data_IF_020699393719
#
_entry.id   IF_020699393719
#
_cell.length_a   1.000
_cell.length_b   1.000
_cell.length_c   1.000
_cell.angle_alpha   90.00
_cell.angle_beta   90.00
_cell.angle_gamma   90.00
#
_symmetry.space_group_name_H-M   'P 1'
#
loop_
_entity.id
_entity.type
_entity.pdbx_description
1 polymer ?
#
# COMPACT_ATOMS: atom_id res chain seq x y z
N UNK A 1 0.25 -1.19 12.59
CA UNK A 1 0.44 -1.49 11.37
C UNK A 1 -1.26 -1.48 10.73
N UNK A 2 -1.04 -0.71 9.57
CA UNK A 2 -2.46 -0.71 8.66
C UNK A 2 -1.87 -1.53 7.46
N UNK A 3 -2.86 -2.49 7.23
CA UNK A 3 -3.14 -3.67 5.92
C UNK A 3 -3.99 -3.02 4.47
N UNK A 4 -2.97 -2.65 3.92
CA UNK A 4 -3.44 -2.29 2.70
C UNK A 4 -3.21 -3.39 1.55
N UNK A 5 -4.35 -3.31 0.53
CA UNK A 5 -4.10 -4.60 -0.30
C UNK A 5 -4.13 -3.49 -2.04
N UNK A 6 -2.95 -4.46 -2.46
CA UNK A 6 -2.41 -4.12 -3.98
C UNK A 6 -2.46 -4.82 -4.51
N UNK A 7 -4.04 -4.16 -5.28
CA UNK A 7 -5.22 -4.27 -6.22
C UNK A 7 -6.19 -4.04 -7.04
N UNK A 8 -6.16 -3.93 -8.02
CA UNK A 8 -7.44 -3.52 -9.03
C UNK A 8 -8.12 -4.08 -8.71
N UNK A 9 -8.36 -5.42 -8.32
CA UNK A 9 -9.77 -6.33 -8.82
C UNK A 9 -10.62 -6.32 -7.52
N UNK A 10 -11.68 -5.32 -8.04
CA UNK A 10 -12.97 -5.52 -7.16
C UNK A 10 -13.70 -6.77 -5.86
N UNK A 11 -12.99 -7.74 -6.81
CA UNK A 11 -13.63 -9.02 -5.91
C UNK A 11 -12.29 -9.17 -4.52
N UNK A 12 -11.61 -8.86 -5.51
CA UNK A 12 -9.85 -9.22 -3.88
C UNK A 12 -10.75 -8.11 -2.89
N UNK A 13 -10.61 -6.54 -3.61
CA UNK A 13 -10.95 -5.54 -2.26
C UNK A 13 -11.94 -5.84 -1.64
N UNK A 14 -13.32 -6.03 -1.73
CA UNK A 14 -14.39 -6.86 -1.33
C UNK A 14 -14.55 -8.03 -0.35
N UNK A 15 -13.41 -9.12 -0.73
CA UNK A 15 -13.17 -9.93 0.01
C UNK A 15 -12.16 -9.64 1.51
N UNK A 16 -11.28 -9.00 0.70
CA UNK A 16 -10.00 -8.28 1.85
C UNK A 16 -11.31 -7.27 2.82
N UNK A 17 -11.93 -6.73 2.55
CA UNK A 17 -12.91 -5.66 2.95
C UNK A 17 -13.90 -6.26 4.18
N UNK A 18 -14.38 -7.27 3.42
CA UNK A 18 -15.29 -8.61 4.01
C UNK A 18 -14.72 -8.89 5.68
N UNK A 19 -13.47 -9.10 5.26
CA UNK A 19 -12.65 -10.22 6.83
C UNK A 19 -12.50 -8.83 7.46
N UNK A 20 -12.61 -7.60 7.51
CA UNK A 20 -12.73 -6.65 8.60
C UNK A 20 -11.49 -6.38 9.58
N UNK A 21 -10.10 -6.29 7.76
CA UNK A 21 -9.24 -6.30 8.37
C UNK A 21 -8.32 -4.82 7.14
N UNK A 22 -9.03 -4.64 6.33
CA UNK A 22 -8.67 -3.61 5.39
C UNK A 22 -8.78 -1.98 5.74
N UNK A 23 -7.25 -1.11 5.93
CA UNK A 23 -7.25 0.13 5.87
C UNK A 23 -6.67 0.79 5.16
N UNK A 24 -7.06 0.19 3.32
CA UNK A 24 -7.29 0.55 2.36
C UNK A 24 -6.39 0.12 1.28
N UNK A 25 -6.14 0.45 -0.26
CA UNK A 25 -5.93 -0.08 -1.16
C UNK A 25 -5.05 0.78 -2.21
N UNK A 26 -3.97 0.32 -2.69
CA UNK A 26 -2.73 0.66 -3.43
C UNK A 26 -3.60 0.37 -4.71
N UNK A 27 -3.18 1.23 -6.15
CA UNK A 27 -3.41 0.39 -7.41
C UNK A 27 -2.14 1.02 -8.21
N UNK A 28 -1.79 1.02 -9.11
CA UNK A 28 -1.26 1.41 -9.98
C UNK A 28 -1.59 1.07 -11.44
N UNK A 29 -0.99 1.68 -12.37
CA UNK A 29 -1.10 1.37 -14.09
C UNK A 29 -0.80 0.10 -14.49
N UNK A 30 0.20 -0.59 -13.79
CA UNK A 30 -0.33 -2.21 -14.38
C UNK A 30 -1.50 -3.07 -13.66
N UNK A 31 -1.83 -2.59 -12.53
CA UNK A 31 -2.84 -3.22 -11.81
C UNK A 31 -4.16 -3.08 -12.60
N UNK A 32 -4.18 -2.08 -12.92
CA UNK A 32 -5.54 -1.49 -13.99
C UNK A 32 -5.67 -2.01 -14.97
N UNK A 33 -4.43 -2.49 -15.87
CA UNK A 33 -4.20 -2.78 -16.71
C UNK A 33 -4.58 -4.16 -17.05
N UNK A 34 -4.09 -4.62 -15.67
CA UNK A 34 -4.41 -6.42 -16.05
C UNK A 34 -5.67 -6.99 -15.52
N UNK A 35 -6.72 -6.19 -14.94
CA UNK A 35 -7.82 -5.96 -15.23
C UNK A 35 -8.87 -5.40 -16.33
N UNK A 36 -8.18 -5.31 -17.08
CA UNK A 36 -8.69 -4.61 -18.98
C UNK A 36 -9.30 -3.44 -18.27
N UNK A 37 -8.75 -2.59 -17.20
CA UNK A 37 -9.24 -1.23 -17.21
C UNK A 37 -8.55 -0.11 -17.66
N UNK A 38 -9.16 -0.01 -18.85
CA UNK A 38 -7.88 1.20 -20.12
C UNK A 38 -9.07 2.62 -20.01
N UNK A 39 -8.56 3.34 -20.82
CA UNK A 39 -9.30 4.43 -20.83
C UNK A 39 -9.36 5.44 -19.52
N UNK A 40 -9.37 6.29 -19.64
CA UNK A 40 -9.87 7.53 -18.91
C UNK A 40 -10.47 7.80 -18.24
N UNK A 41 -12.18 7.81 -18.41
CA UNK A 41 -13.24 7.18 -17.98
C UNK A 41 -13.11 6.17 -16.94
N UNK A 42 -12.98 5.15 -17.63
CA UNK A 42 -13.28 3.87 -17.12
C UNK A 42 -12.04 4.24 -16.02
N UNK A 43 -10.84 4.63 -15.75
CA UNK A 43 -10.43 4.33 -14.81
C UNK A 43 -10.55 5.49 -13.81
N UNK A 44 -11.33 7.01 -13.97
CA UNK A 44 -11.97 7.42 -12.91
C UNK A 44 -13.27 6.53 -12.35
N UNK A 45 -13.78 5.85 -13.21
CA UNK A 45 -14.75 5.59 -12.51
C UNK A 45 -14.64 4.11 -11.50
N UNK A 46 -13.85 3.86 -11.71
CA UNK A 46 -12.75 2.74 -10.82
C UNK A 46 -12.32 3.05 -10.02
N UNK A 47 -11.58 4.33 -10.02
CA UNK A 47 -11.27 5.01 -8.22
C UNK A 47 -12.22 4.80 -7.39
N UNK A 48 -13.56 5.79 -7.74
CA UNK A 48 -14.68 6.11 -7.35
C UNK A 48 -15.50 4.60 -6.78
N UNK A 49 -15.52 3.76 -7.54
CA UNK A 49 -15.87 2.41 -6.95
C UNK A 49 -15.15 1.53 -5.61
N UNK A 50 -14.12 1.96 -6.10
CA UNK A 50 -13.06 1.30 -5.43
C UNK A 50 -13.21 2.32 -3.20
N UNK A 51 -13.63 3.39 -3.77
CA UNK A 51 -13.48 4.12 -2.80
C UNK A 51 -15.03 4.15 -1.71
N UNK A 52 -16.18 3.70 -2.77
CA UNK A 52 -17.34 2.73 -2.28
C UNK A 52 -17.54 1.93 -1.46
N UNK A 53 -16.50 0.86 -2.01
CA UNK A 53 -16.32 -0.65 -1.36
C UNK A 53 -15.49 -0.17 0.34
N UNK A 54 -14.82 0.38 0.65
CA UNK A 54 -13.77 0.57 1.20
C UNK A 54 -13.57 1.94 1.81
N UNK A 55 -13.48 1.82 3.34
CA UNK A 55 -13.41 3.19 4.25
C UNK A 55 -11.86 3.77 4.21
N UNK A 56 -11.13 3.02 3.75
CA UNK A 56 -9.91 3.32 3.87
C UNK A 56 -9.25 4.07 2.95
N UNK A 57 -7.53 4.63 3.08
CA UNK A 57 -6.88 5.70 1.57
C UNK A 57 -7.07 4.83 0.56
N UNK A 58 -7.15 5.42 -0.11
CA UNK A 58 -6.83 4.85 -2.10
C UNK A 58 -5.63 5.34 -2.83
N UNK A 59 -4.94 4.95 -2.75
CA UNK A 59 -3.41 5.27 -3.25
C UNK A 59 -3.92 5.28 -5.04
N UNK A 60 -3.78 6.35 -5.58
CA UNK A 60 -4.27 6.63 -7.53
C UNK A 60 -3.06 7.31 -7.58
N UNK A 61 -2.49 6.66 -9.22
CA UNK A 61 -1.15 7.08 -9.81
C UNK A 61 -1.52 7.90 -10.52
N UNK A 62 -0.72 8.94 -10.97
CA UNK A 62 -0.34 9.83 -12.03
C UNK A 62 0.41 9.23 -13.20
N UNK A 63 0.25 9.53 -14.19
CA UNK A 63 1.03 9.18 -15.56
C UNK A 63 2.42 10.02 -15.55
N UNK A 64 1.83 11.35 -15.77
CA UNK A 64 2.42 12.73 -15.92
C UNK A 64 4.14 12.19 -15.58
N UNK A 65 5.37 12.67 -16.20
CA UNK A 65 6.77 12.80 -15.74
C UNK A 65 7.15 14.34 -15.23
N UNK A 66 6.61 15.50 -15.99
CA UNK A 66 7.00 16.55 -15.56
C UNK A 66 6.38 17.35 -14.38
N UNK A 67 6.37 18.20 -14.02
CA UNK A 67 5.45 18.69 -12.47
C UNK A 67 4.49 19.42 -12.95
N UNK A 68 3.95 19.96 -14.20
CA UNK A 68 2.89 20.74 -14.46
C UNK A 68 1.96 19.69 -15.08
N UNK A 69 2.18 18.37 -15.76
CA UNK A 69 1.22 17.56 -15.85
C UNK A 69 0.84 16.47 -14.35
N UNK A 70 2.54 15.93 -13.75
CA UNK A 70 1.30 15.58 -12.02
C UNK A 70 0.70 16.83 -10.85
N UNK A 71 1.18 17.80 -11.38
CA UNK A 71 0.03 18.96 -10.62
C UNK A 71 -1.30 18.27 -11.15
N UNK A 72 -1.52 19.20 -12.61
CA UNK A 72 -2.77 18.95 -13.37
C UNK A 72 -3.60 17.33 -12.90
N UNK A 73 -2.72 16.00 -12.90
CA UNK A 73 -3.54 14.90 -12.89
C UNK A 73 -3.40 14.64 -11.65
N UNK A 74 -2.66 14.82 -10.60
CA UNK A 74 -3.01 14.73 -9.24
C UNK A 74 -3.99 15.58 -8.70
N UNK A 75 -4.30 16.65 -9.27
CA UNK A 75 -5.51 17.55 -8.56
C UNK A 75 -6.62 17.32 -9.11
N UNK A 76 -7.09 16.59 -10.09
CA UNK A 76 -8.34 15.75 -10.68
C UNK A 76 -8.49 14.31 -10.05
N UNK A 77 -7.24 13.46 -9.75
CA UNK A 77 -7.66 12.36 -8.58
C UNK A 77 -8.02 12.92 -7.36
N UNK A 78 -7.20 13.59 -6.69
CA UNK A 78 -7.76 14.55 -5.25
C UNK A 78 -9.15 14.90 -5.14
N UNK A 79 -9.72 15.49 -6.17
CA UNK A 79 -11.11 15.98 -6.17
C UNK A 79 -11.69 14.88 -6.65
N UNK A 80 -11.44 13.15 -6.89
CA UNK A 80 -12.53 12.48 -7.10
C UNK A 80 -13.18 11.93 -5.69
N UNK A 81 -12.55 11.86 -4.53
CA UNK A 81 -12.66 11.09 -3.52
C UNK A 81 -12.15 11.54 -2.04
N UNK A 82 -12.56 11.91 -1.22
CA UNK A 82 -11.62 12.17 0.12
C UNK A 82 -10.46 11.40 0.45
N UNK A 83 -10.53 10.02 0.00
CA UNK A 83 -10.05 8.85 0.40
C UNK A 83 -9.23 8.86 -0.58
N UNK A 84 -9.75 9.36 -1.39
CA UNK A 84 -8.30 9.64 -2.83
C UNK A 84 -6.76 10.07 -2.32
N UNK A 85 -5.52 9.16 -2.56
CA UNK A 85 -4.07 9.39 -1.77
C UNK A 85 -3.26 9.64 -3.48
N UNK A 86 -2.53 10.89 -3.79
CA UNK A 86 -2.02 10.86 -4.99
C UNK A 86 -0.90 10.43 -5.02
N UNK A 87 -1.24 9.44 -5.74
CA UNK A 87 0.72 8.80 -5.89
C UNK A 87 1.45 9.01 -7.30
N UNK A 88 2.66 9.42 -6.65
CA UNK A 88 3.77 10.41 -7.36
C UNK A 88 5.13 9.67 -7.33
N UNK A 89 5.53 9.02 -8.47
CA UNK A 89 7.08 8.73 -8.29
C UNK A 89 8.10 9.52 -7.88
N UNK A 90 9.33 9.02 -7.47
CA UNK A 90 10.58 8.96 -6.86
C UNK A 90 11.49 9.61 -8.27
N UNK A 91 10.69 10.72 -8.60
CA UNK A 91 11.85 11.57 -9.81
C UNK A 91 11.76 13.18 -9.16
N UNK A 92 13.11 13.84 -9.44
CA UNK A 92 13.06 15.36 -9.11
C UNK A 92 11.63 16.04 -9.47
N UNK A 93 11.22 15.87 -10.60
CA UNK A 93 9.29 17.18 -10.80
C UNK A 93 8.48 16.17 -9.48
N UNK A 94 8.57 15.11 -9.13
CA UNK A 94 7.82 14.01 -8.42
C UNK A 94 8.04 14.83 -6.63
N UNK A 95 9.33 15.30 -6.60
CA UNK A 95 9.55 15.56 -5.07
C UNK A 95 8.69 17.31 -5.18
N UNK A 96 8.92 17.73 -6.46
CA UNK A 96 8.39 19.38 -6.63
C UNK A 96 6.91 19.25 -6.26
N UNK A 97 6.12 18.59 -6.78
CA UNK A 97 5.03 17.97 -6.80
C UNK A 97 4.39 17.39 -5.50
N UNK A 98 5.05 16.13 -4.68
CA UNK A 98 4.81 16.37 -3.32
C UNK A 98 4.68 17.25 -2.37
N UNK A 99 5.67 18.77 -2.99
CA UNK A 99 5.95 19.75 -1.63
C UNK A 99 4.75 20.83 -2.17
N UNK A 100 4.16 20.76 -3.36
CA UNK A 100 2.88 21.37 -3.67
C UNK A 100 1.77 20.71 -3.62
N UNK A 101 1.78 19.44 -3.31
CA UNK A 101 0.71 18.68 -3.02
C UNK A 101 0.23 18.82 -1.18
N UNK A 102 1.48 18.82 -0.65
CA UNK A 102 1.95 18.74 1.00
C UNK A 102 0.98 20.65 1.61
N UNK A 103 1.55 21.46 0.41
CA UNK A 103 1.19 23.10 0.79
C UNK A 103 0.34 23.19 0.85
N UNK A 104 -0.99 22.53 -0.04
CA UNK A 104 -2.37 22.49 -0.19
C UNK A 104 -3.33 21.46 0.86
N UNK A 105 -2.28 20.62 1.64
CA UNK A 105 -3.47 19.56 2.15
C UNK A 105 -3.95 18.22 1.54
N UNK A 106 -3.05 17.96 -0.09
CA UNK A 106 -3.53 16.85 -0.42
C UNK A 106 -2.83 16.00 -0.09
N UNK A 107 -3.02 14.76 -0.21
CA UNK A 107 -2.18 13.56 0.78
C UNK A 107 -1.75 12.74 -0.32
N UNK A 108 -0.25 12.31 -0.13
CA UNK A 108 0.50 12.09 -1.47
C UNK A 108 0.91 10.81 -0.36
N UNK A 109 1.38 9.59 -1.66
CA UNK A 109 2.14 8.54 -1.27
C UNK A 109 3.38 8.10 -2.40
N UNK A 110 4.55 8.30 -2.14
CA UNK A 110 5.77 8.56 -2.92
C UNK A 110 5.73 7.31 -3.28
N UNK A 111 6.36 6.59 -4.42
CA UNK A 111 6.29 5.60 -4.99
C UNK A 111 7.65 5.10 -5.94
N UNK A 112 8.07 3.97 -6.05
CA UNK A 112 8.91 3.59 -6.76
C UNK A 112 11.04 3.78 -5.88
N UNK A 113 10.72 3.95 -4.71
CA UNK A 113 11.49 3.98 -3.78
C UNK A 113 12.16 2.60 -3.63
N UNK A 114 13.73 2.97 -3.65
CA UNK A 114 14.63 1.72 -3.43
C UNK A 114 15.72 1.68 -2.14
N UNK A 115 15.72 3.41 -1.81
CA UNK A 115 16.87 4.05 -1.09
C UNK A 115 16.56 4.67 -0.04
N UNK A 116 17.39 4.47 1.20
CA UNK A 116 16.93 5.44 2.52
C UNK A 116 16.67 6.79 2.10
N UNK A 117 17.73 7.03 1.60
CA UNK A 117 18.29 8.62 0.82
C UNK A 117 17.19 9.01 0.29
N UNK A 118 16.01 8.23 -1.06
CA UNK A 118 15.00 8.51 -1.45
C UNK A 118 13.90 8.65 -0.76
N UNK A 119 13.74 7.96 0.49
CA UNK A 119 12.83 8.34 1.23
C UNK A 119 12.83 9.47 2.21
N UNK A 120 13.92 9.85 2.61
CA UNK A 120 13.98 11.07 2.99
C UNK A 120 13.95 12.27 2.59
N UNK A 121 14.11 12.57 0.98
CA UNK A 121 13.79 13.47 0.46
C UNK A 121 12.20 13.34 0.35
N UNK A 122 11.10 12.20 -0.20
CA UNK A 122 9.89 12.25 0.24
C UNK A 122 9.24 12.79 1.34
N UNK A 123 10.07 12.66 2.43
CA UNK A 123 9.82 13.21 3.71
C UNK A 123 9.81 13.93 4.06
N UNK A 124 10.71 14.91 3.92
CA UNK A 124 11.20 16.06 3.59
C UNK A 124 10.26 16.95 2.58
N UNK A 125 9.89 16.38 1.67
CA UNK A 125 8.81 16.72 1.18
C UNK A 125 7.45 17.09 1.23
N UNK A 126 7.05 16.56 2.55
CA UNK A 126 5.67 16.43 3.10
C UNK A 126 4.65 15.22 2.56
N UNK A 127 5.55 14.12 2.26
CA UNK A 127 5.09 13.44 1.93
C UNK A 127 3.60 12.64 2.81
N UNK A 128 2.30 11.96 2.49
CA UNK A 128 1.80 11.21 3.66
C UNK A 128 2.31 9.81 3.92
N UNK A 129 2.80 9.25 2.89
CA UNK A 129 3.12 8.09 2.48
C UNK A 129 4.70 7.69 1.71
N UNK A 130 5.81 6.59 2.05
CA UNK A 130 6.77 6.69 1.04
C UNK A 130 6.59 4.99 0.98
N UNK A 131 6.66 4.36 -0.25
CA UNK A 131 6.49 3.11 -0.86
C UNK A 131 7.57 2.56 -0.92
N UNK A 132 8.58 2.04 -0.49
CA UNK A 132 9.68 1.47 -0.62
C UNK A 132 9.00 -0.23 -0.88
N UNK A 133 9.96 -0.12 -2.08
CA UNK A 133 9.42 -1.88 -3.10
C UNK A 133 10.50 -2.89 -3.12
N UNK A 134 10.36 -3.23 -1.65
CA UNK A 134 11.38 -4.35 -0.57
C UNK A 134 11.31 -5.69 -1.77
N UNK A 135 10.20 -6.16 -1.88
CA UNK A 135 9.96 -7.23 -3.59
C UNK A 135 11.02 -7.28 -4.49
N UNK A 136 11.11 -6.34 -4.97
CA UNK A 136 11.67 -5.75 -6.45
C UNK A 136 13.17 -5.94 -5.87
N UNK A 137 13.67 -5.67 -4.55
CA UNK A 137 15.03 -5.07 -4.20
C UNK A 137 15.38 -7.27 -4.04
N UNK A 138 14.61 -7.70 -3.27
CA UNK A 138 14.73 -9.31 -3.15
C UNK A 138 15.04 -9.80 -4.77
N UNK A 139 14.58 -9.50 -5.56
CA UNK A 139 14.54 -10.21 -7.23
C UNK A 139 15.87 -10.06 -7.56
N UNK A 140 16.51 -8.96 -7.14
CA UNK A 140 17.48 -8.56 -7.51
C UNK A 140 19.00 -8.87 -6.43
N UNK A 141 18.83 -9.76 -5.29
CA UNK A 141 19.41 -10.31 -4.50
C UNK A 141 19.83 -9.65 -3.56
N UNK A 142 19.18 -8.41 -3.10
CA UNK A 142 19.34 -7.18 -2.41
C UNK A 142 18.41 -7.23 -0.89
N UNK A 143 18.65 -7.50 0.17
CA UNK A 143 17.72 -7.39 1.19
C UNK A 143 16.98 -6.24 1.56
N UNK A 144 15.61 -6.59 0.90
CA UNK A 144 14.52 -5.19 0.97
C UNK A 144 13.85 -4.68 2.35
N UNK A 145 14.05 -5.96 3.61
CA UNK A 145 14.05 -5.35 4.85
C UNK A 145 14.97 -4.35 5.62
N UNK A 146 15.84 -4.48 5.55
CA UNK A 146 17.18 -3.31 5.69
C UNK A 146 16.64 -2.51 5.08
N UNK A 147 16.02 -2.23 4.03
CA UNK A 147 15.74 -0.65 3.86
C UNK A 147 14.29 -0.09 4.61
N UNK A 148 13.83 -0.75 4.61
CA UNK A 148 12.14 -0.67 5.91
C UNK A 148 12.98 -0.25 7.52
N UNK A 149 14.22 -0.43 7.86
CA UNK A 149 14.46 -0.78 9.71
C UNK A 149 15.61 0.53 8.88
N UNK A 150 16.47 0.79 8.03
CA UNK A 150 17.29 2.10 7.75
C UNK A 150 16.26 3.68 8.31
N UNK A 151 15.18 3.06 6.84
CA UNK A 151 14.07 4.00 6.75
C UNK A 151 13.45 4.16 8.24
N UNK A 152 13.09 3.29 8.94
CA UNK A 152 12.23 3.09 10.66
C UNK A 152 13.37 4.43 11.37
N UNK A 153 14.55 4.02 11.25
CA UNK A 153 15.60 4.76 12.21
C UNK A 153 15.73 5.99 11.83
N UNK A 154 15.91 6.18 10.34
CA UNK A 154 15.96 7.83 10.04
C UNK A 154 14.27 8.45 10.07
N UNK A 155 13.57 7.73 10.40
CA UNK A 155 12.32 8.71 10.56
C UNK A 155 11.88 8.82 11.95
N UNK A 156 12.22 7.74 12.87
CA UNK A 156 12.51 8.35 14.11
C UNK A 156 13.37 9.11 14.97
N UNK A 157 14.41 8.88 14.31
CA UNK A 157 15.73 10.26 14.47
C UNK A 157 15.15 11.41 14.36
N UNK A 158 14.35 11.81 13.10
CA UNK A 158 14.28 13.22 13.26
C UNK A 158 12.64 13.84 13.26
N UNK A 159 11.42 12.22 13.30
CA UNK A 159 10.32 12.58 14.07
C UNK A 159 9.38 12.65 12.88
N UNK A 160 10.00 12.05 11.76
CA UNK A 160 9.15 12.58 10.73
C UNK A 160 7.85 11.74 10.59
N UNK A 161 6.89 12.26 10.14
CA UNK A 161 5.18 11.92 10.02
C UNK A 161 5.09 11.37 9.06
N UNK A 162 5.55 11.45 7.66
CA UNK A 162 5.51 10.12 6.42
C UNK A 162 5.14 8.78 7.04
N UNK A 163 4.28 8.18 6.44
CA UNK A 163 4.40 7.01 7.26
C UNK A 163 5.00 5.50 6.07
N UNK A 164 5.60 4.63 6.80
CA UNK A 164 6.38 3.86 5.84
C UNK A 164 5.40 3.09 5.62
N UNK A 165 4.69 2.76 4.13
CA UNK A 165 4.40 2.25 3.10
C UNK A 165 5.20 1.22 2.98
N UNK A 166 5.35 -0.14 3.45
CA UNK A 166 6.11 -1.19 3.00
C UNK A 166 5.31 -1.54 1.34
N UNK A 167 6.16 -1.68 0.31
CA UNK A 167 4.93 -2.39 -1.00
C UNK A 167 5.65 -2.87 -1.62
N UNK A 168 5.38 -3.52 -2.60
CA UNK A 168 5.76 -5.19 -3.33
C UNK A 168 5.57 -5.98 -2.12
N UNK A 169 5.18 -6.01 -0.89
CA UNK A 169 5.00 -7.68 -0.08
C UNK A 169 4.61 -8.70 -1.32
N UNK A 170 5.36 -9.61 -1.01
CA UNK A 170 5.25 -11.13 -1.81
C UNK A 170 4.99 -12.80 -1.37
N UNK A 171 5.11 -12.12 0.43
CA UNK A 171 4.85 -13.56 0.81
C UNK A 171 4.68 -12.90 2.54
N UNK A 172 4.24 -13.60 3.26
CA UNK A 172 3.96 -13.82 5.10
C UNK A 172 5.15 -13.37 6.14
N UNK A 173 6.29 -13.58 5.33
CA UNK A 173 7.59 -13.27 6.20
C UNK A 173 8.02 -11.61 6.27
N UNK A 174 7.36 -11.31 4.84
CA UNK A 174 7.87 -9.42 4.34
C UNK A 174 6.62 -9.04 5.56
N UNK A 175 5.46 -9.10 5.45
CA UNK A 175 4.55 -8.36 6.35
C UNK A 175 4.89 -8.74 7.72
N UNK A 176 5.51 -10.07 8.10
CA UNK A 176 6.08 -10.24 9.32
C UNK A 176 7.40 -9.58 10.15
N UNK A 177 7.89 -9.29 9.10
CA UNK A 177 9.02 -8.76 9.09
C UNK A 177 9.27 -7.09 9.22
N UNK A 178 8.02 -6.26 8.52
CA UNK A 178 7.76 -5.24 8.44
C UNK A 178 7.32 -5.33 9.87
N UNK A 179 6.44 -5.82 10.05
CA UNK A 179 5.64 -5.32 11.96
C UNK A 179 6.48 -5.36 12.95
N UNK A 180 7.55 -6.13 12.86
CA UNK A 180 8.71 -6.00 14.28
C UNK A 180 9.67 -4.74 13.93
N UNK A 181 9.76 -4.48 12.52
CA UNK A 181 10.92 -3.17 12.65
C UNK A 181 9.79 -2.17 12.83
N UNK A 182 8.51 -2.15 12.68
CA UNK A 182 7.43 -1.35 12.98
C UNK A 182 7.46 0.07 11.93
N UNK A 183 6.76 -0.73 10.41
CA UNK A 183 6.68 -0.23 9.36
C UNK A 183 4.96 0.77 9.45
N UNK A 184 4.92 1.59 9.08
CA UNK A 184 3.46 2.15 9.51
C UNK A 184 2.14 1.32 8.94
N UNK A 185 2.17 0.84 7.41
CA UNK A 185 1.49 0.19 6.57
C UNK A 185 2.38 -0.67 6.14
N UNK A 186 1.57 -2.11 5.65
CA UNK A 186 2.29 -2.91 4.63
C UNK A 186 0.90 -2.64 3.40
N UNK A 187 1.06 -2.87 2.28
CA UNK A 187 0.44 -3.33 0.66
C UNK A 187 0.67 -4.41 -0.19
N UNK A 188 -0.08 -5.57 -0.62
CA UNK A 188 0.61 -6.67 -0.96
C UNK A 188 -0.94 -7.56 -1.30
N UNK A 189 -0.63 -8.33 -1.85
CA UNK A 189 -1.66 -9.43 -2.35
C UNK A 189 -2.68 -10.16 -1.33
N UNK A 190 -3.94 -9.79 -2.01
CA UNK A 190 -4.65 -10.74 -0.53
C UNK A 190 -4.23 -12.04 -0.41
N UNK A 191 -3.35 -12.79 -0.96
CA UNK A 191 -2.87 -14.35 -0.91
C UNK A 191 -2.09 -14.17 0.29
N UNK A 192 -1.05 -13.21 -0.05
CA UNK A 192 0.22 -12.72 1.29
C UNK A 192 -0.57 -12.27 2.99
N UNK A 193 -1.63 -11.41 2.79
CA UNK A 193 -2.63 -11.49 3.70
C UNK A 193 -3.18 -12.62 4.28
N UNK A 194 -4.10 -13.53 3.62
CA UNK A 194 -4.80 -14.54 4.07
C UNK A 194 -3.86 -15.87 4.12
N UNK A 195 -2.59 -15.61 4.00
CA UNK A 195 -1.43 -16.61 4.64
C UNK A 195 -1.01 -16.55 5.60
N UNK A 196 -1.53 -15.55 6.44
CA UNK A 196 -0.91 -15.34 8.12
C UNK A 196 -2.31 -15.72 8.94
N UNK A 197 -3.06 -15.98 7.92
CA UNK A 197 -4.75 -17.24 8.61
C UNK A 197 -3.57 -18.70 8.92
N UNK A 198 -3.08 -19.16 8.04
CA UNK A 198 -2.99 -20.49 7.94
C UNK A 198 -1.83 -20.81 8.75
N UNK A 199 -2.17 -21.78 9.90
CA UNK A 199 -1.14 -22.48 10.77
C UNK A 199 -2.06 -23.71 10.75
N UNK A 200 -0.47 -25.10 10.27
CA UNK A 200 -1.31 -26.72 10.55
C UNK A 200 -2.06 -26.65 11.78
N UNK A 201 -1.29 -26.20 12.99
CA UNK A 201 -1.78 -26.39 14.18
C UNK A 201 -3.41 -25.49 14.85
N UNK A 202 -3.66 -24.55 13.94
CA UNK A 202 -5.04 -23.88 13.87
C UNK A 202 -6.18 -25.03 13.07
N UNK A 203 -5.74 -25.58 12.16
CA UNK A 203 -6.25 -26.53 11.16
C UNK A 203 -6.93 -28.28 12.64
N UNK A 204 -5.77 -28.42 13.16
CA UNK A 204 -5.49 -29.67 13.29
C UNK A 204 -6.36 -29.22 15.14
N UNK A 205 -5.96 -28.40 15.86
CA UNK A 205 -6.68 -27.89 17.23
C UNK A 205 -8.26 -27.88 16.56
N UNK A 206 -8.82 -26.99 15.69
CA UNK A 206 -10.06 -27.29 15.19
C UNK A 206 -11.02 -28.54 15.30
N UNK A 207 -10.01 -29.15 14.43
CA UNK A 207 -10.57 -31.00 14.07
C UNK A 207 -10.82 -31.36 15.32
N UNK A 208 -9.95 -31.09 16.51
CA UNK A 208 -9.85 -31.78 17.45
C UNK A 208 -11.03 -31.29 17.78
N UNK A 209 -11.50 -30.26 18.75
CA UNK A 209 -12.13 -29.93 19.37
C UNK A 209 -13.91 -30.42 18.33
N UNK A 210 -13.79 -30.07 17.73
CA UNK A 210 -15.28 -30.01 17.13
C UNK A 210 -15.35 -31.63 17.13
N UNK A 211 -14.36 -33.01 16.91
CA UNK A 211 -14.43 -34.36 17.14
C UNK A 211 -14.68 -34.50 18.41
N UNK A 212 -14.43 -34.08 19.37
CA UNK A 212 -14.84 -34.02 21.05
C UNK A 212 -15.81 -34.16 21.06
N UNK A 213 -16.05 -32.33 20.80
CA UNK A 213 -17.64 -31.96 21.38
C UNK A 213 -18.81 -33.09 20.36
N UNK A 214 -18.73 -33.47 19.46
CA UNK A 214 -19.06 -34.31 19.05
C UNK A 214 -19.36 -35.84 19.64
N UNK A 215 -18.64 -35.65 19.93
CA UNK A 215 -18.62 -37.42 21.45
C UNK A 215 -19.20 -37.19 22.39
N UNK A 216 -18.89 -36.18 22.92
CA UNK A 216 -19.78 -35.33 23.95
C UNK A 216 -21.06 -35.14 24.19
N UNK A 217 -21.40 -34.79 22.76
CA UNK A 217 -23.21 -34.44 22.83
C UNK A 217 -23.68 -35.16 22.16
N UNK A 218 -23.31 -36.19 21.21
CA UNK A 218 -24.41 -36.92 20.40
C UNK A 218 -25.33 -37.68 21.36
#
# INVERSE_FOLDING_TARGET
MKFFIDTANLKDIKEANDLGILDGVTTNPSLMAKEGITGADNIIAHYVKICELVDGDVSAEVISTDFDGMVAEGEKLAALHPQIVVKIPMIKDGIKAIKYFSNKGIRTNCTLVFSSGQALLAAKAGATYVSPFIGRLDDISTDGLQLIEDIRLIYDNYGYKTQILAASVRHVMHIMNCAKIGADVITGPLSAIEGLLKHPLTDSGLATFLADYQKGNS
#
